data_IF_360593648324
#
_entry.id   IF_360593648324
#
_cell.length_a   1.000
_cell.length_b   1.000
_cell.length_c   1.000
_cell.angle_alpha   90.00
_cell.angle_beta   90.00
_cell.angle_gamma   90.00
#
_symmetry.space_group_name_H-M   'P 1'
#
loop_
_entity.id
_entity.type
_entity.pdbx_description
1 polymer ?
#
# COMPACT_ATOMS: atom_id res chain seq x y z
N UNK A 1 42.79 -4.69 22.16
CA UNK A 1 43.12 -4.03 21.09
C UNK A 1 41.92 -3.59 21.14
N UNK A 2 42.21 -1.68 21.75
CA UNK A 2 42.37 -0.70 21.85
C UNK A 2 42.49 0.21 21.09
N UNK A 3 41.80 0.65 19.92
CA UNK A 3 42.10 1.26 19.02
C UNK A 3 40.64 2.28 18.31
N UNK A 4 40.55 3.75 19.35
CA UNK A 4 40.04 5.14 18.77
C UNK A 4 40.75 5.96 18.99
N UNK A 5 42.02 6.71 18.79
CA UNK A 5 42.50 7.53 19.77
C UNK A 5 42.19 9.10 19.22
N UNK A 6 42.28 9.99 20.06
CA UNK A 6 41.44 10.90 20.10
C UNK A 6 42.41 12.07 19.31
N UNK A 7 42.07 12.72 18.26
CA UNK A 7 42.59 13.83 17.69
C UNK A 7 42.02 14.37 16.18
N UNK A 8 40.69 14.96 16.60
CA UNK A 8 40.16 15.42 15.03
C UNK A 8 39.18 16.93 15.74
N UNK A 9 39.98 17.50 16.90
CA UNK A 9 38.68 19.01 16.70
C UNK A 9 39.61 20.47 15.81
N UNK A 10 39.83 20.47 15.17
CA UNK A 10 39.56 21.76 14.31
C UNK A 10 38.48 22.52 13.94
N UNK A 11 37.63 23.27 14.90
CA UNK A 11 36.90 24.50 14.57
C UNK A 11 37.14 25.26 13.38
N UNK A 12 36.50 25.26 12.35
CA UNK A 12 36.62 25.99 11.27
C UNK A 12 35.43 26.69 11.32
N UNK A 13 35.07 28.38 11.78
CA UNK A 13 34.03 28.89 12.38
C UNK A 13 34.12 30.15 10.98
N UNK A 14 33.12 30.37 10.06
CA UNK A 14 33.29 31.32 8.92
C UNK A 14 32.89 32.44 9.83
N UNK A 15 33.71 33.58 9.29
CA UNK A 15 33.48 35.14 10.35
C UNK A 15 32.36 35.80 9.11
N UNK A 16 31.28 36.60 9.08
CA UNK A 16 30.13 36.74 9.03
C UNK A 16 30.14 38.32 8.75
N UNK A 17 31.33 38.56 8.16
CA UNK A 17 31.45 40.18 7.77
C UNK A 17 32.35 40.81 6.68
N UNK A 18 31.57 39.55 5.51
CA UNK A 18 32.43 40.22 4.35
C UNK A 18 31.01 40.36 3.28
N UNK A 19 30.77 41.57 3.22
CA UNK A 19 29.47 41.05 2.36
C UNK A 19 30.23 41.55 0.87
N UNK A 20 29.32 40.42 -0.55
CA UNK A 20 29.40 40.67 -1.47
C UNK A 20 28.15 41.53 -2.50
N UNK A 21 28.51 42.79 -3.05
CA UNK A 21 27.76 43.23 -3.75
C UNK A 21 26.69 43.23 -4.66
N UNK A 22 25.90 44.21 -4.96
CA UNK A 22 24.13 43.91 -4.63
C UNK A 22 23.83 44.56 -6.30
N UNK A 23 23.44 43.54 -7.17
CA UNK A 23 22.69 43.78 -8.37
C UNK A 23 21.41 43.11 -8.11
N UNK A 24 19.82 44.02 -8.60
CA UNK A 24 18.57 43.51 -7.93
C UNK A 24 17.95 43.61 -8.60
N UNK A 25 17.32 42.93 -9.80
CA UNK A 25 16.33 42.81 -10.91
C UNK A 25 15.05 41.48 -9.77
N UNK A 26 13.69 42.40 -9.53
CA UNK A 26 13.07 41.41 -9.13
C UNK A 26 11.83 42.07 -10.69
N UNK A 27 11.39 40.70 -11.16
CA UNK A 27 10.01 40.56 -11.91
C UNK A 27 8.32 40.57 -10.52
N UNK A 28 8.08 41.33 -10.81
CA UNK A 28 6.89 41.94 -9.68
C UNK A 28 5.75 40.55 -10.29
N UNK A 29 4.84 39.28 -9.71
CA UNK A 29 3.70 38.62 -9.91
C UNK A 29 3.02 39.49 -9.57
N UNK A 30 1.81 40.16 -9.74
CA UNK A 30 0.49 40.85 -9.56
C UNK A 30 -0.36 39.85 -9.56
N UNK A 31 -1.23 39.59 -8.41
CA UNK A 31 -2.19 38.61 -7.72
C UNK A 31 -3.63 39.15 -7.77
N UNK A 32 -3.83 39.68 -8.42
CA UNK A 32 -5.20 40.40 -8.52
C UNK A 32 -6.11 40.77 -10.15
N UNK A 33 -5.52 39.38 -10.97
CA UNK A 33 -6.46 39.22 -12.04
C UNK A 33 -7.28 38.30 -12.24
N UNK A 34 -8.35 38.60 -11.84
CA UNK A 34 -9.49 37.13 -11.73
C UNK A 34 -10.48 37.03 -13.40
N UNK A 35 -10.66 35.83 -13.58
CA UNK A 35 -10.79 35.68 -15.07
C UNK A 35 -11.77 35.65 -16.27
N UNK A 36 -11.96 35.76 -17.08
CA UNK A 36 -13.38 35.47 -18.38
C UNK A 36 -12.88 35.02 -19.49
N UNK A 37 -13.85 34.04 -20.40
CA UNK A 37 -13.90 33.95 -21.77
C UNK A 37 -13.09 32.95 -22.52
N UNK A 38 -13.32 31.47 -22.56
CA UNK A 38 -13.62 30.76 -23.47
C UNK A 38 -13.01 31.13 -24.84
N UNK A 39 -12.34 30.24 -25.14
CA UNK A 39 -11.69 30.05 -26.48
C UNK A 39 -11.24 28.72 -26.33
N UNK A 40 -12.29 27.68 -27.44
CA UNK A 40 -11.11 26.37 -27.13
C UNK A 40 -10.22 26.04 -28.24
N UNK A 41 -9.45 25.15 -28.55
CA UNK A 41 -8.48 24.84 -29.44
C UNK A 41 -8.05 23.10 -28.87
N UNK A 42 -8.58 22.45 -29.98
CA UNK A 42 -7.71 20.87 -30.01
C UNK A 42 -6.57 21.45 -30.66
N UNK A 43 -5.51 20.32 -30.38
CA UNK A 43 -4.49 19.60 -31.03
C UNK A 43 -4.32 18.30 -30.57
N UNK A 44 -4.22 17.43 -31.61
CA UNK A 44 -3.87 16.17 -32.07
C UNK A 44 -2.59 15.65 -32.07
N UNK A 45 -1.97 14.60 -31.55
CA UNK A 45 -0.85 13.97 -31.27
C UNK A 45 0.47 14.43 -32.28
N UNK A 46 1.76 14.41 -31.73
CA UNK A 46 2.75 13.62 -32.23
C UNK A 46 3.92 13.68 -31.38
N UNK A 47 4.70 12.84 -30.98
CA UNK A 47 6.02 12.45 -30.92
C UNK A 47 6.00 10.94 -30.41
N UNK A 48 5.89 10.06 -31.39
CA UNK A 48 7.25 9.25 -31.06
C UNK A 48 8.32 9.25 -31.57
N UNK A 49 9.15 8.73 -30.83
CA UNK A 49 10.61 8.42 -30.93
C UNK A 49 11.79 9.49 -31.25
N UNK A 50 12.84 9.44 -30.16
CA UNK A 50 14.42 9.13 -30.94
C UNK A 50 14.42 8.63 -29.15
N UNK A 51 15.26 7.70 -29.03
CA UNK A 51 16.20 7.33 -28.06
C UNK A 51 16.90 6.09 -28.39
N UNK A 52 18.05 6.06 -29.38
CA UNK A 52 19.00 5.17 -29.97
C UNK A 52 20.16 5.35 -29.20
N UNK A 53 20.27 4.65 -27.89
CA UNK A 53 21.87 4.08 -27.63
C UNK A 53 21.78 2.42 -27.12
N UNK A 54 22.26 2.35 -28.42
CA UNK A 54 22.80 0.78 -28.83
C UNK A 54 24.33 0.40 -27.63
N UNK A 55 24.29 0.08 -26.68
CA UNK A 55 24.61 -0.33 -25.97
C UNK A 55 25.33 -1.84 -26.51
N UNK A 56 26.54 -2.04 -27.38
CA UNK A 56 27.09 -3.11 -28.14
C UNK A 56 28.29 -3.57 -27.17
N UNK A 57 27.86 -5.29 -26.46
CA UNK A 57 28.59 -6.46 -26.08
C UNK A 57 29.43 -7.18 -27.42
N UNK A 58 30.40 -7.55 -27.24
CA UNK A 58 31.17 -8.54 -28.89
C UNK A 58 30.60 -9.67 -28.22
N UNK A 59 30.10 -10.57 -28.98
CA UNK A 59 30.02 -11.73 -29.70
C UNK A 59 30.67 -12.34 -28.81
N UNK A 60 30.19 -13.48 -27.73
CA UNK A 60 30.63 -14.68 -27.41
C UNK A 60 29.64 -15.65 -27.75
N UNK A 61 29.87 -16.54 -29.07
CA UNK A 61 29.33 -17.65 -29.10
C UNK A 61 29.00 -18.78 -28.21
N UNK A 62 27.88 -19.06 -27.65
CA UNK A 62 27.74 -20.64 -26.97
C UNK A 62 26.55 -20.75 -27.66
N UNK A 63 26.31 -22.34 -28.38
CA UNK A 63 25.22 -22.57 -28.82
C UNK A 63 24.34 -23.03 -27.98
N UNK A 64 22.94 -22.68 -28.30
CA UNK A 64 21.86 -22.79 -27.06
C UNK A 64 20.92 -24.40 -28.29
N UNK A 65 21.65 -25.54 -26.92
CA UNK A 65 20.20 -26.98 -27.52
C UNK A 65 18.78 -26.23 -27.74
N UNK A 66 18.79 -26.84 -28.98
CA UNK A 66 16.92 -26.77 -29.12
C UNK A 66 16.63 -27.96 -27.92
N UNK A 67 15.44 -27.12 -27.39
CA UNK A 67 14.92 -27.80 -26.18
C UNK A 67 13.93 -27.69 -26.96
N UNK A 68 12.89 -28.74 -27.78
CA UNK A 68 12.00 -28.67 -27.73
C UNK A 68 10.80 -28.73 -26.83
N UNK A 69 9.75 -27.46 -26.73
CA UNK A 69 9.12 -27.27 -26.06
C UNK A 69 8.00 -27.94 -25.99
N UNK A 70 7.54 -29.75 -25.46
CA UNK A 70 6.60 -30.36 -25.57
C UNK A 70 5.32 -29.36 -24.82
N UNK A 71 4.85 -28.26 -25.89
CA UNK A 71 3.30 -28.39 -25.57
C UNK A 71 2.48 -29.07 -24.59
N UNK A 72 2.54 -28.91 -23.41
CA UNK A 72 1.59 -29.27 -22.32
C UNK A 72 -0.08 -29.36 -22.84
N UNK A 73 -0.76 -29.74 -23.33
CA UNK A 73 -2.10 -29.59 -23.37
C UNK A 73 -3.00 -29.29 -21.93
N UNK A 74 -3.87 -27.80 -22.48
CA UNK A 74 -4.06 -26.81 -21.80
C UNK A 74 -5.56 -27.49 -20.89
N UNK A 75 -5.71 -28.50 -20.58
CA UNK A 75 -6.58 -29.21 -20.11
C UNK A 75 -6.49 -29.52 -18.58
N UNK A 76 -6.26 -28.38 -17.32
CA UNK A 76 -6.18 -28.47 -16.20
C UNK A 76 -7.30 -29.45 -15.66
N UNK A 77 -7.40 -30.51 -15.74
CA UNK A 77 -8.57 -31.01 -14.95
C UNK A 77 -8.13 -31.23 -13.14
N UNK A 78 -8.71 -30.06 -13.13
CA UNK A 78 -8.81 -30.16 -11.63
C UNK A 78 -9.49 -31.13 -10.81
N UNK A 79 -9.37 -31.99 -10.32
CA UNK A 79 -10.27 -32.77 -9.46
C UNK A 79 -10.72 -31.84 -8.19
N UNK A 80 -11.72 -31.41 -7.85
CA UNK A 80 -12.34 -30.57 -7.00
C UNK A 80 -13.22 -31.47 -5.77
N UNK A 81 -13.12 -32.96 -6.20
CA UNK A 81 -13.92 -34.07 -5.41
C UNK A 81 -12.96 -34.10 -4.65
N UNK A 82 -13.62 -34.19 -3.49
CA UNK A 82 -12.89 -34.26 -2.43
C UNK A 82 -14.00 -35.22 -1.26
N UNK A 83 -13.61 -36.96 -0.71
CA UNK A 83 -14.71 -37.59 0.15
C UNK A 83 -13.94 -36.91 1.61
N UNK A 84 -12.95 -36.02 1.53
CA UNK A 84 -12.60 -35.55 2.93
C UNK A 84 -13.94 -34.60 3.55
N UNK A 85 -14.04 -34.66 4.86
CA UNK A 85 -14.73 -33.78 5.78
C UNK A 85 -13.70 -32.92 6.82
N UNK A 86 -14.43 -31.82 6.93
CA UNK A 86 -13.41 -30.62 7.26
C UNK A 86 -14.06 -30.52 8.84
N UNK A 87 -13.17 -30.40 9.86
CA UNK A 87 -13.40 -30.12 11.04
C UNK A 87 -14.31 -28.66 11.47
N UNK A 88 -14.28 -27.50 10.35
CA UNK A 88 -13.74 -26.32 10.63
C UNK A 88 -13.98 -25.31 9.35
N UNK A 89 -15.00 -24.49 9.15
CA UNK A 89 -15.14 -23.69 8.44
C UNK A 89 -13.90 -22.72 7.70
N UNK A 90 -12.42 -22.85 8.41
CA UNK A 90 -11.56 -22.42 8.14
C UNK A 90 -10.62 -23.42 7.31
N UNK A 91 -10.56 -24.58 8.11
CA UNK A 91 -9.42 -25.78 7.59
C UNK A 91 -10.38 -26.28 6.24
N UNK A 92 -11.80 -25.94 5.68
CA UNK A 92 -12.06 -26.23 4.48
C UNK A 92 -11.79 -24.76 3.19
N UNK A 93 -11.77 -23.66 3.97
CA UNK A 93 -11.33 -22.70 3.40
C UNK A 93 -9.40 -22.85 2.51
N UNK A 94 -9.02 -22.99 3.86
CA UNK A 94 -7.64 -23.30 3.37
C UNK A 94 -7.13 -24.38 2.29
N UNK A 95 -7.99 -25.62 3.05
CA UNK A 95 -7.88 -26.07 1.52
C UNK A 95 -8.23 -26.20 0.11
N UNK A 96 -8.88 -25.30 0.82
CA UNK A 96 -9.64 -24.91 -1.16
C UNK A 96 -8.66 -23.72 -1.63
N UNK A 97 -8.16 -23.03 -0.68
CA UNK A 97 -7.15 -22.08 -0.95
C UNK A 97 -6.01 -22.58 -1.66
N UNK A 98 -5.76 -23.60 -0.57
CA UNK A 98 -4.46 -24.06 -1.23
C UNK A 98 -4.19 -24.71 -2.64
N UNK A 99 -5.37 -25.69 -2.68
CA UNK A 99 -5.25 -26.56 -3.57
C UNK A 99 -5.70 -25.36 -5.11
N UNK A 100 -6.14 -24.10 -5.03
CA UNK A 100 -6.69 -22.97 -5.88
C UNK A 100 -5.05 -22.35 -6.40
N UNK A 101 -4.50 -22.17 -5.24
CA UNK A 101 -3.02 -21.98 -5.46
C UNK A 101 -2.37 -22.65 -6.10
N UNK A 102 -2.14 -23.67 -5.74
CA UNK A 102 -1.40 -25.07 -6.91
C UNK A 102 -1.72 -24.98 -7.97
N UNK A 103 -2.75 -24.48 -8.70
CA UNK A 103 -3.36 -24.64 -10.10
C UNK A 103 -3.11 -22.88 -9.94
N UNK A 104 -2.82 -22.31 -9.85
CA UNK A 104 -2.76 -21.14 -10.12
C UNK A 104 -3.78 -20.19 -10.40
N UNK A 105 -4.77 -20.78 -9.66
CA UNK A 105 -6.12 -19.80 -9.67
C UNK A 105 -6.07 -19.19 -7.98
N UNK A 106 -7.42 -18.47 -7.82
CA UNK A 106 -7.49 -17.63 -6.99
C UNK A 106 -8.99 -17.80 -6.24
N UNK A 107 -9.35 -18.24 -5.22
CA UNK A 107 -10.61 -18.60 -4.47
C UNK A 107 -11.09 -17.69 -3.61
N UNK A 108 -12.05 -16.92 -3.68
CA UNK A 108 -12.61 -15.86 -2.35
C UNK A 108 -13.96 -16.80 -1.95
N UNK A 109 -13.91 -16.09 -0.57
CA UNK A 109 -15.10 -16.11 -0.42
C UNK A 109 -16.26 -15.40 -0.74
N UNK A 110 -17.64 -15.39 -1.45
CA UNK A 110 -18.56 -14.87 -2.04
C UNK A 110 -19.14 -14.25 -1.19
N UNK A 111 -20.14 -15.02 0.04
CA UNK A 111 -20.77 -14.53 0.77
C UNK A 111 -21.28 -15.97 1.62
N UNK A 112 -21.77 -15.98 2.96
CA UNK A 112 -22.03 -16.99 4.06
C UNK A 112 -23.71 -16.94 4.02
N UNK A 113 -24.16 -17.70 4.15
CA UNK A 113 -25.48 -17.94 5.16
C UNK A 113 -25.28 -18.61 6.34
N UNK A 114 -26.34 -18.17 7.50
CA UNK A 114 -25.91 -18.35 9.03
C UNK A 114 -27.48 -18.91 9.10
N UNK A 115 -27.30 -20.04 10.10
CA UNK A 115 -28.72 -20.64 11.08
C UNK A 115 -29.28 -19.79 11.49
N UNK A 116 -30.69 -19.64 11.59
CA UNK A 116 -31.36 -18.64 12.03
C UNK A 116 -31.62 -19.08 13.70
N UNK A 117 -31.42 -20.25 14.16
CA UNK A 117 -31.34 -20.66 15.06
C UNK A 117 -29.99 -20.51 16.05
N UNK A 118 -29.05 -21.25 15.59
CA UNK A 118 -27.59 -21.01 16.31
C UNK A 118 -26.82 -20.00 15.75
N UNK A 119 -27.36 -19.18 14.93
CA UNK A 119 -26.26 -17.81 14.47
C UNK A 119 -24.86 -18.67 14.07
N UNK A 120 -24.82 -19.96 13.73
CA UNK A 120 -23.51 -20.75 13.25
C UNK A 120 -23.46 -20.17 11.70
N UNK A 121 -22.35 -20.04 10.84
CA UNK A 121 -22.07 -20.41 9.39
C UNK A 121 -22.74 -21.72 8.96
N UNK A 122 -23.33 -21.55 8.42
CA UNK A 122 -23.75 -23.31 7.75
C UNK A 122 -23.84 -23.69 6.21
N UNK A 123 -23.60 -22.74 5.14
CA UNK A 123 -23.46 -22.74 3.97
C UNK A 123 -22.39 -21.20 3.62
N UNK A 124 -21.03 -21.71 2.87
CA UNK A 124 -20.17 -20.85 2.75
C UNK A 124 -19.94 -20.86 0.90
N UNK A 125 -20.26 -19.87 0.10
CA UNK A 125 -20.12 -20.00 -1.61
C UNK A 125 -18.69 -19.17 -1.91
N UNK A 126 -17.84 -19.70 -2.69
CA UNK A 126 -16.69 -19.37 -3.00
C UNK A 126 -16.79 -19.34 -4.69
N UNK A 127 -15.68 -18.47 -4.91
CA UNK A 127 -16.31 -18.01 -6.30
C UNK A 127 -14.32 -17.70 -6.95
N UNK A 128 -13.84 -17.81 -7.58
CA UNK A 128 -12.62 -17.59 -8.63
C UNK A 128 -12.72 -15.84 -8.35
N UNK A 129 -11.80 -15.01 -7.86
CA UNK A 129 -11.28 -13.20 -7.44
C UNK A 129 -11.50 -12.40 -8.85
N UNK A 130 -11.65 -13.33 -10.21
CA UNK A 130 -11.98 -13.11 -11.27
C UNK A 130 -13.09 -12.90 -11.84
N UNK A 131 -13.86 -13.71 -10.44
CA UNK A 131 -15.66 -13.97 -11.12
C UNK A 131 -16.47 -12.75 -10.41
N UNK A 132 -18.05 -13.04 -11.65
CA UNK A 132 -18.72 -11.92 -10.95
C UNK A 132 -18.30 -10.81 -11.94
N UNK A 133 -19.26 -9.55 -12.09
CA UNK A 133 -19.78 -8.69 -12.31
C UNK A 133 -19.07 -7.33 -11.19
N UNK A 134 -18.93 -6.14 -12.47
CA UNK A 134 -18.10 -5.14 -11.76
C UNK A 134 -19.39 -4.11 -11.82
N UNK A 135 -19.99 -3.44 -10.78
CA UNK A 135 -21.34 -3.00 -10.51
C UNK A 135 -21.07 -1.41 -10.07
N UNK A 136 -20.67 -0.58 -11.52
CA UNK A 136 -19.83 0.54 -11.44
C UNK A 136 -20.99 1.57 -12.11
N UNK A 137 -20.98 2.75 -11.68
CA UNK A 137 -21.82 3.90 -12.22
C UNK A 137 -21.18 4.71 -13.37
N UNK A 138 -20.15 4.71 -12.80
CA UNK A 138 -18.37 5.61 -13.21
C UNK A 138 -18.15 5.16 -14.77
N UNK A 139 -18.21 5.97 -15.78
CA UNK A 139 -18.64 6.02 -17.05
C UNK A 139 -17.15 6.03 -17.44
N UNK A 140 -16.02 6.85 -17.36
CA UNK A 140 -15.05 6.47 -17.37
C UNK A 140 -14.07 6.32 -16.25
N UNK A 141 -12.54 5.48 -16.51
CA UNK A 141 -11.64 5.16 -15.47
C UNK A 141 -9.98 5.37 -16.12
N UNK A 142 -9.53 5.37 -15.03
CA UNK A 142 -8.19 5.60 -14.91
C UNK A 142 -7.87 3.86 -14.94
N UNK A 143 -8.24 3.38 -14.56
CA UNK A 143 -7.70 1.81 -14.02
C UNK A 143 -8.96 0.67 -14.50
N UNK A 144 -8.48 -0.81 -15.08
CA UNK A 144 -9.24 -1.65 -15.68
C UNK A 144 -9.78 -2.10 -14.42
N UNK A 145 -10.38 -2.87 -14.85
CA UNK A 145 -11.83 -3.99 -13.98
C UNK A 145 -11.29 -5.33 -13.74
N UNK A 146 -10.48 -5.64 -12.51
CA UNK A 146 -10.19 -7.51 -12.55
C UNK A 146 -10.99 -8.73 -12.78
N UNK A 147 -12.25 -7.84 -12.83
CA UNK A 147 -13.38 -9.00 -13.14
C UNK A 147 -13.71 -9.91 -14.40
N UNK A 148 -13.77 -10.77 -14.66
CA UNK A 148 -14.15 -11.43 -16.30
C UNK A 148 -15.19 -11.68 -16.43
N UNK A 149 -16.26 -11.97 -15.24
CA UNK A 149 -17.51 -12.96 -15.12
C UNK A 149 -16.57 -14.54 -14.99
N UNK A 150 -16.11 -15.04 -14.58
CA UNK A 150 -15.27 -16.23 -14.41
C UNK A 150 -16.37 -17.00 -13.66
N UNK A 151 -17.06 -18.32 -14.39
CA UNK A 151 -18.14 -18.95 -14.08
C UNK A 151 -17.85 -20.05 -12.60
N UNK A 152 -16.23 -19.98 -12.45
CA UNK A 152 -15.96 -21.15 -11.17
C UNK A 152 -16.83 -20.88 -10.19
N UNK A 153 -17.38 -21.79 -9.31
CA UNK A 153 -18.32 -21.42 -8.13
C UNK A 153 -18.11 -23.00 -7.44
N UNK A 154 -17.39 -22.95 -6.26
CA UNK A 154 -17.73 -23.98 -5.42
C UNK A 154 -18.47 -23.65 -3.95
N UNK A 155 -18.81 -24.48 -3.25
CA UNK A 155 -20.25 -24.33 -2.00
C UNK A 155 -19.34 -25.28 -0.83
N UNK A 156 -19.10 -24.66 0.16
CA UNK A 156 -18.67 -25.22 1.39
C UNK A 156 -20.52 -25.63 1.86
N UNK A 157 -20.80 -27.01 2.80
CA UNK A 157 -22.12 -27.11 3.35
C UNK A 157 -21.53 -27.87 4.88
N UNK A 158 -22.07 -26.79 5.70
CA UNK A 158 -21.91 -28.05 7.75
C UNK A 158 -22.83 -28.90 7.15
N UNK A 159 -22.46 -29.80 7.96
CA UNK A 159 -23.66 -31.14 7.66
C UNK A 159 -23.69 -30.89 9.58
N UNK A 160 -24.70 -30.86 9.74
CA UNK A 160 -24.95 -30.67 11.33
C UNK A 160 -24.68 -32.22 12.67
N UNK A 161 -25.96 -33.20 11.42
CA UNK A 161 -25.48 -34.63 12.20
C UNK A 161 -23.97 -35.06 12.28
N UNK A 162 -22.96 -35.05 11.08
CA UNK A 162 -21.75 -35.17 11.03
C UNK A 162 -20.57 -34.32 11.85
N UNK A 163 -20.74 -33.30 12.16
CA UNK A 163 -20.46 -32.08 13.11
C UNK A 163 -19.17 -31.60 12.03
N UNK A 164 -19.36 -31.42 10.52
CA UNK A 164 -18.32 -31.60 9.27
C UNK A 164 -18.81 -30.65 8.33
N UNK A 165 -17.62 -29.70 7.66
CA UNK A 165 -17.96 -29.53 6.73
C UNK A 165 -17.09 -30.41 5.20
N UNK A 166 -18.48 -30.26 4.22
CA UNK A 166 -18.20 -30.92 2.73
C UNK A 166 -18.16 -29.67 1.72
N UNK A 167 -17.47 -29.70 1.19
CA UNK A 167 -17.38 -29.51 -0.52
C UNK A 167 -17.98 -30.00 -1.37
N UNK A 168 -18.71 -28.89 -2.35
CA UNK A 168 -19.32 -29.09 -3.14
C UNK A 168 -19.07 -28.80 -4.41
N UNK A 169 -19.04 -29.21 -5.40
CA UNK A 169 -18.57 -28.48 -6.29
C UNK A 169 -20.05 -28.06 -7.20
N UNK A 170 -19.97 -26.68 -7.98
CA UNK A 170 -20.98 -26.29 -9.12
C UNK A 170 -20.54 -26.25 -10.02
N UNK A 171 -19.37 -25.44 -10.26
CA UNK A 171 -18.84 -25.14 -11.85
C UNK A 171 -17.09 -25.33 -11.11
N UNK A 172 -16.46 -26.19 -11.95
CA UNK A 172 -14.99 -26.28 -11.76
C UNK A 172 -14.52 -25.46 -13.37
N UNK A 173 -15.08 -25.38 -13.98
CA UNK A 173 -14.17 -24.48 -15.24
C UNK A 173 -14.06 -22.49 -15.09
N UNK A 174 -12.79 -22.42 -15.49
CA UNK A 174 -12.22 -21.43 -15.63
C UNK A 174 -11.98 -20.61 -16.92
N UNK A 175 -12.73 -19.70 -17.06
CA UNK A 175 -12.13 -18.65 -18.36
C UNK A 175 -11.35 -18.04 -18.73
N UNK A 176 -10.35 -18.01 -17.88
CA UNK A 176 -9.10 -17.19 -18.11
C UNK A 176 -7.71 -18.24 -17.86
N UNK A 177 -6.88 -18.43 -18.60
CA UNK A 177 -5.53 -18.78 -17.80
C UNK A 177 -5.18 -18.98 -16.41
N UNK A 178 -4.32 -19.69 -15.50
CA UNK A 178 -3.88 -19.30 -14.36
C UNK A 178 -2.83 -18.33 -14.41
N UNK A 179 -2.83 -17.98 -13.08
CA UNK A 179 -1.81 -17.28 -12.91
C UNK A 179 -0.08 -17.35 -12.85
N UNK A 180 0.71 -17.05 -13.81
CA UNK A 180 1.64 -16.97 -14.48
C UNK A 180 3.11 -17.01 -13.38
N UNK A 181 2.62 -15.63 -12.50
CA UNK A 181 3.31 -15.32 -11.29
C UNK A 181 2.66 -14.86 -10.42
N UNK A 182 2.50 -15.06 -9.16
CA UNK A 182 1.84 -15.61 -7.89
C UNK A 182 2.28 -13.42 -7.21
N UNK A 183 3.55 -13.43 -7.45
CA UNK A 183 3.66 -11.88 -6.90
C UNK A 183 3.04 -11.16 -7.97
N UNK A 184 2.71 -11.35 -8.79
CA UNK A 184 2.13 -10.57 -9.49
C UNK A 184 0.61 -9.92 -9.37
N UNK A 185 0.04 -11.18 -8.30
CA UNK A 185 -1.01 -11.22 -7.81
C UNK A 185 -1.71 -10.51 -6.79
N UNK A 186 -2.14 -9.30 -6.70
CA UNK A 186 -2.90 -8.41 -5.11
C UNK A 186 -3.13 -9.30 -4.16
N UNK A 187 -4.17 -10.33 -4.66
CA UNK A 187 -4.46 -11.05 -3.46
C UNK A 187 -4.06 -11.86 -2.72
N UNK A 188 -2.47 -12.25 -3.14
CA UNK A 188 -2.09 -13.41 -2.11
C UNK A 188 -1.20 -12.57 -1.88
N UNK A 189 -0.52 -11.34 -2.25
CA UNK A 189 0.51 -10.18 -1.59
C UNK A 189 -0.30 -9.89 -0.48
N UNK A 190 -1.66 -10.21 -0.09
CA UNK A 190 -2.27 -9.65 1.48
C UNK A 190 -1.35 -9.99 2.36
N UNK A 191 -0.95 -9.18 3.55
CA UNK A 191 0.07 -9.60 4.51
C UNK A 191 -1.54 -10.91 5.55
N UNK A 192 -1.21 -11.24 6.16
CA UNK A 192 -1.94 -12.13 6.97
C UNK A 192 -2.01 -11.11 8.03
N UNK A 193 -3.17 -11.55 9.14
CA UNK A 193 -3.23 -10.51 10.70
C UNK A 193 -1.61 -10.93 11.39
N UNK A 194 -1.39 -11.88 11.86
CA UNK A 194 0.08 -12.34 12.27
C UNK A 194 1.80 -11.67 11.70
N UNK A 195 1.27 -11.27 10.09
CA UNK A 195 2.73 -10.73 9.22
C UNK A 195 1.92 -9.06 9.63
N UNK A 196 0.77 -9.00 9.78
CA UNK A 196 0.36 -7.55 9.97
C UNK A 196 0.84 -6.87 11.39
N UNK A 197 0.99 -7.84 12.27
CA UNK A 197 1.64 -7.48 13.66
C UNK A 197 2.72 -7.38 13.61
N UNK A 198 3.81 -8.54 13.31
CA UNK A 198 5.15 -8.02 13.09
C UNK A 198 5.58 -7.01 12.21
N UNK A 199 5.12 -6.55 11.23
CA UNK A 199 4.88 -5.26 10.20
C UNK A 199 5.11 -4.21 11.49
N UNK A 200 3.90 -4.11 12.40
CA UNK A 200 3.79 -3.11 13.30
C UNK A 200 4.57 -2.95 14.15
N UNK A 201 5.44 -4.29 15.03
CA UNK A 201 6.01 -3.68 15.82
C UNK A 201 7.45 -3.94 15.47
N UNK A 202 7.97 -4.31 13.89
CA UNK A 202 9.31 -3.49 13.63
C UNK A 202 9.25 -2.50 12.59
N UNK A 203 7.89 -1.72 12.24
CA UNK A 203 7.70 -0.69 12.22
C UNK A 203 8.06 0.82 13.09
N UNK A 204 7.71 0.42 14.96
CA UNK A 204 7.83 0.97 15.93
C UNK A 204 9.36 0.79 16.52
N UNK A 205 9.88 -0.06 15.80
CA UNK A 205 11.55 -0.26 16.07
C UNK A 205 12.22 0.52 15.01
N UNK A 206 11.36 1.09 13.91
CA UNK A 206 11.67 2.33 12.85
C UNK A 206 12.78 1.63 12.08
N UNK A 207 12.55 0.21 11.65
CA UNK A 207 13.34 -0.56 10.70
C UNK A 207 12.84 -0.32 9.16
N UNK A 208 13.75 -0.21 8.46
CA UNK A 208 13.45 -0.06 6.63
C UNK A 208 12.50 -0.91 6.30
N UNK A 209 11.45 -0.89 5.28
CA UNK A 209 11.05 -1.54 4.67
C UNK A 209 11.11 -2.82 4.02
N UNK A 210 12.18 -2.70 3.77
CA UNK A 210 13.39 -3.85 2.88
C UNK A 210 13.74 -4.92 3.76
N UNK A 211 14.28 -4.22 5.13
CA UNK A 211 14.89 -5.09 6.41
C UNK A 211 13.73 -5.44 6.78
N UNK A 212 12.53 -4.94 6.61
CA UNK A 212 10.97 -5.43 7.69
C UNK A 212 10.81 -6.97 6.75
N UNK A 213 10.47 -6.87 5.12
CA UNK A 213 9.78 -7.42 4.55
C UNK A 213 11.00 -8.84 4.29
N UNK A 214 12.16 -8.74 4.38
CA UNK A 214 13.61 -9.51 4.78
C UNK A 214 13.27 -10.44 6.40
N UNK A 215 12.89 -9.80 7.26
CA UNK A 215 12.28 -10.68 8.20
C UNK A 215 10.92 -11.74 8.41
N UNK A 216 9.77 -10.61 7.13
CA UNK A 216 9.29 -11.80 7.13
C UNK A 216 9.00 -12.79 6.44
N UNK A 217 10.02 -12.64 5.16
CA UNK A 217 10.40 -13.64 4.32
C UNK A 217 10.74 -15.08 4.95
N UNK A 218 11.79 -14.44 6.18
CA UNK A 218 12.41 -15.54 7.09
C UNK A 218 11.53 -16.24 7.55
N UNK A 219 10.36 -15.91 8.66
CA UNK A 219 9.27 -16.15 9.25
C UNK A 219 8.21 -17.01 8.69
N UNK A 220 8.23 -16.58 7.50
CA UNK A 220 7.01 -16.72 6.49
C UNK A 220 7.53 -17.15 4.88
N UNK A 221 8.17 -18.19 4.80
CA UNK A 221 8.81 -18.32 3.34
C UNK A 221 7.83 -18.33 2.12
N UNK A 222 6.53 -18.74 2.31
CA UNK A 222 5.34 -18.99 1.76
C UNK A 222 4.88 -17.34 1.48
N UNK A 223 5.40 -16.32 2.00
CA UNK A 223 4.93 -14.64 1.48
C UNK A 223 5.19 -14.20 0.87
N UNK A 224 4.76 -13.90 -0.70
CA UNK A 224 4.70 -13.08 -2.27
C UNK A 224 4.74 -11.69 -2.32
N UNK A 225 4.96 -11.28 -0.90
CA UNK A 225 4.44 -9.44 -0.65
C UNK A 225 6.07 -9.09 -0.95
N UNK A 226 5.52 -8.02 -1.67
CA UNK A 226 6.75 -7.25 -2.21
C UNK A 226 7.14 -5.80 -1.00
N UNK A 227 8.17 -4.88 -1.44
CA UNK A 227 8.34 -3.83 -0.28
C UNK A 227 7.49 -2.56 -0.62
N UNK A 228 6.82 -2.64 -1.42
CA UNK A 228 5.65 -1.39 -1.90
C UNK A 228 4.49 -1.80 -0.93
N UNK A 229 4.42 -3.31 -0.44
CA UNK A 229 3.12 -3.71 -0.06
C UNK A 229 3.72 -2.97 1.75
N UNK A 230 4.59 -3.27 2.04
CA UNK A 230 5.17 -3.01 3.23
C UNK A 230 5.06 -1.39 3.88
N UNK A 231 5.52 -0.77 2.78
CA UNK A 231 5.02 0.58 2.47
C UNK A 231 3.45 0.93 2.46
N UNK A 232 2.79 0.36 1.90
CA UNK A 232 1.44 0.32 1.56
C UNK A 232 0.45 0.05 3.20
N UNK A 233 0.62 -1.04 3.80
CA UNK A 233 0.87 -1.29 5.18
C UNK A 233 1.33 -0.36 6.35
N UNK A 234 2.01 0.10 6.35
CA UNK A 234 2.40 1.62 7.45
C UNK A 234 1.78 2.43 7.22
N UNK A 235 1.95 2.84 5.60
CA UNK A 235 1.18 4.08 5.26
C UNK A 235 -0.62 4.28 5.89
N UNK A 236 -1.29 2.78 5.98
CA UNK A 236 -2.40 2.49 6.36
C UNK A 236 -2.18 2.18 7.80
N UNK A 237 -1.35 1.85 8.62
CA UNK A 237 -1.51 2.35 10.10
C UNK A 237 -1.06 3.39 11.05
N UNK A 238 -0.14 4.40 9.54
CA UNK A 238 -0.04 5.69 10.31
C UNK A 238 -1.82 6.95 9.92
N UNK A 239 -1.91 5.89 9.39
CA UNK A 239 -3.22 7.06 8.83
C UNK A 239 -4.15 6.37 9.73
N UNK A 240 -4.66 5.18 10.33
CA UNK A 240 -5.30 4.69 11.76
C UNK A 240 -4.87 5.64 12.72
N UNK A 241 -3.74 5.42 13.22
CA UNK A 241 -3.02 6.39 14.35
C UNK A 241 -3.30 7.64 14.39
N UNK A 242 -3.82 8.56 13.21
CA UNK A 242 -4.10 9.74 13.02
C UNK A 242 -5.96 9.86 12.65
N UNK A 243 -6.16 8.69 13.02
CA UNK A 243 -7.94 8.92 13.40
C UNK A 243 -8.49 9.78 14.21
N UNK A 244 -8.00 11.17 14.25
CA UNK A 244 -9.01 12.00 15.19
C UNK A 244 -7.97 13.27 14.75
N UNK A 245 -7.09 13.19 14.52
CA UNK A 245 -5.95 14.28 14.59
C UNK A 245 -5.96 14.82 13.22
N UNK A 246 -6.54 15.94 12.25
CA UNK A 246 -6.04 17.20 11.10
C UNK A 246 -4.96 17.00 11.15
N UNK A 247 -4.11 17.02 10.10
CA UNK A 247 -2.72 17.73 9.70
C UNK A 247 -2.33 18.56 10.89
N UNK A 248 -3.47 19.94 10.70
CA UNK A 248 -3.04 20.88 11.60
C UNK A 248 -3.19 20.73 13.29
N UNK A 249 -3.98 19.50 14.18
CA UNK A 249 -4.00 19.32 15.27
C UNK A 249 -2.58 18.42 15.83
N UNK A 250 -1.82 17.58 14.75
CA UNK A 250 -0.46 17.23 14.96
C UNK A 250 0.39 18.08 14.88
N UNK A 251 -0.01 19.37 13.66
CA UNK A 251 1.30 20.54 13.74
C UNK A 251 1.25 21.03 14.82
N UNK A 252 -0.05 21.15 15.18
CA UNK A 252 -0.41 22.26 16.87
C UNK A 252 0.60 21.40 17.88
N UNK A 253 0.15 20.46 17.91
CA UNK A 253 0.38 19.24 19.36
C UNK A 253 2.34 19.69 19.04
N UNK A 254 2.49 19.33 17.90
CA UNK A 254 4.39 19.67 17.61
C UNK A 254 4.53 20.85 17.70
N UNK A 255 3.96 21.89 17.65
CA UNK A 255 4.46 23.01 18.34
C UNK A 255 4.26 22.76 19.00
N UNK A 256 3.43 22.72 20.15
CA UNK A 256 3.37 23.38 21.38
C UNK A 256 4.52 22.70 22.11
N UNK A 257 4.88 21.26 21.59
CA UNK A 257 5.84 20.35 22.37
C UNK A 257 7.11 20.85 22.55
N UNK A 258 7.05 21.75 20.80
CA UNK A 258 8.25 22.35 21.11
C UNK A 258 8.17 24.17 21.51
N UNK A 259 7.48 24.63 22.02
CA UNK A 259 7.09 25.59 22.79
C UNK A 259 6.60 26.60 21.73
N UNK A 260 6.12 26.49 20.58
CA UNK A 260 5.66 27.86 19.63
C UNK A 260 4.38 27.91 20.20
N UNK A 261 4.32 29.57 19.74
CA UNK A 261 2.99 30.05 19.92
C UNK A 261 2.76 30.22 18.28
N UNK A 262 1.09 30.26 17.78
CA UNK A 262 0.50 30.67 16.45
C UNK A 262 -0.24 32.31 17.08
N UNK A 263 0.01 33.07 16.61
CA UNK A 263 -1.06 34.13 16.48
C UNK A 263 -1.27 34.00 15.22
N UNK A 264 -2.71 34.64 14.70
CA UNK A 264 -2.94 34.45 13.29
C UNK A 264 -1.39 35.54 12.41
N UNK A 265 -1.37 34.92 11.51
CA UNK A 265 -0.41 35.05 10.42
C UNK A 265 1.37 34.97 11.23
N UNK A 266 1.58 34.34 12.34
CA UNK A 266 2.74 34.01 12.61
C UNK A 266 3.15 33.25 13.46
N UNK A 267 3.98 32.61 13.25
CA UNK A 267 4.40 31.20 14.56
C UNK A 267 5.83 31.56 15.32
N UNK A 268 5.92 31.73 16.34
CA UNK A 268 6.84 32.42 17.45
C UNK A 268 7.10 31.50 18.30
N UNK A 269 8.72 31.22 18.55
CA UNK A 269 9.49 30.44 19.17
C UNK A 269 9.51 31.32 21.04
N UNK A 270 9.09 30.42 21.85
CA UNK A 270 9.31 30.35 23.22
C UNK A 270 10.80 30.99 23.73
N UNK A 271 11.61 31.79 22.95
CA UNK A 271 13.06 32.04 24.29
C UNK A 271 12.98 32.84 25.12
N UNK A 272 13.73 32.14 26.26
CA UNK A 272 13.71 32.60 27.57
C UNK A 272 14.04 34.01 27.80
N UNK A 273 14.17 35.32 26.70
CA UNK A 273 14.09 36.22 26.68
C UNK A 273 13.22 37.04 26.88
N UNK A 274 13.38 38.30 27.92
CA UNK A 274 12.62 39.14 28.51
C UNK A 274 12.03 40.24 27.60
N UNK A 275 11.84 40.07 26.10
CA UNK A 275 11.87 40.41 24.95
C UNK A 275 10.43 40.05 24.44
N UNK A 276 10.39 38.45 24.67
CA UNK A 276 9.34 37.54 24.41
C UNK A 276 7.69 37.92 24.73
N UNK A 277 8.11 38.25 26.46
CA UNK A 277 6.89 38.67 27.59
C UNK A 277 6.27 40.10 27.42
N UNK A 278 7.43 41.13 26.90
CA UNK A 278 6.86 42.39 26.43
C UNK A 278 5.94 42.66 24.87
N UNK A 279 6.01 42.12 24.28
CA UNK A 279 5.35 41.95 22.55
C UNK A 279 4.40 41.18 22.79
N UNK A 280 3.96 39.91 23.69
CA UNK A 280 2.89 39.56 24.03
C UNK A 280 1.99 40.27 25.51
N UNK A 281 2.18 41.02 26.30
CA UNK A 281 1.98 42.36 26.74
C UNK A 281 0.85 43.26 26.02
N UNK A 282 2.00 43.59 25.20
CA UNK A 282 1.44 44.69 24.34
C UNK A 282 0.00 44.25 22.75
N UNK A 283 0.02 42.74 22.89
CA UNK A 283 -0.72 42.32 22.21
C UNK A 283 -1.89 42.12 22.65
N UNK A 284 -2.02 41.75 24.45
CA UNK A 284 -3.10 41.84 25.21
C UNK A 284 -3.75 43.05 25.30
N UNK A 285 -2.90 44.05 25.72
CA UNK A 285 -3.33 45.42 25.53
C UNK A 285 -3.99 46.06 24.52
N UNK A 286 -3.93 45.22 22.96
CA UNK A 286 -4.79 45.75 21.89
C UNK A 286 -5.83 45.34 21.41
N UNK A 287 -6.31 44.11 22.68
CA UNK A 287 -7.47 43.44 22.65
C UNK A 287 -7.20 42.08 21.76
N UNK A 288 -6.22 41.48 21.36
CA UNK A 288 -6.16 40.14 20.47
C UNK A 288 -5.81 39.00 21.59
N UNK A 289 -7.07 38.54 21.44
CA UNK A 289 -7.09 37.35 22.58
C UNK A 289 -6.36 35.87 21.77
N UNK A 290 -5.07 35.97 22.40
CA UNK A 290 -4.49 34.87 22.20
C UNK A 290 -5.49 33.45 22.23
N UNK A 291 -5.90 32.71 21.88
CA UNK A 291 -6.46 31.41 21.43
C UNK A 291 -5.51 30.41 22.28
N UNK A 292 -5.81 30.46 23.77
CA UNK A 292 -4.98 28.96 24.40
C UNK A 292 -5.92 28.32 24.86
N UNK A 293 -6.40 27.07 23.92
CA UNK A 293 -6.88 26.07 24.26
C UNK A 293 -6.26 25.12 25.09
#
# INVERSE_FOLDING_TARGET
MSFWDGSFFNDYVPDLNEEPPVEYLYDMIDLNSEPNADVGFESQASYAQQNDYWFVYPDSKQSKPEETYEEKPADSNINWETKEKFMSEEALLRWVKSRALDNGHIVVKRRTKKSKTTGSVIKVWLMCDRGGEHNSIAIFRRSGNKKIGCPFQLIGLYNEVRESWKLQVINDNHNHEPAQILEGHPYVRRFTQEEQDMVENLTEQHMDPRNILSSIKKHTPTNVSISRDVYNLQQKMKKKKKFGDTSMQVLENLLYSQRYFTIPGMILKQTSCKTFSSVIKNRIASGVHFRTY
#
